data_IF_238917456345
#
_entry.id   IF_238917456345
#
_cell.length_a   1.000
_cell.length_b   1.000
_cell.length_c   1.000
_cell.angle_alpha   90.00
_cell.angle_beta   90.00
_cell.angle_gamma   90.00
#
_symmetry.space_group_name_H-M   'P 1'
#
loop_
_entity.id
_entity.type
_entity.pdbx_description
1 polymer ?
#
# COMPACT_ATOMS: atom_id res chain seq x y z
N UNK A 1 -67.00 -24.85 28.39
CA UNK A 1 -66.52 -24.10 27.48
C UNK A 1 -66.83 -23.05 27.48
N UNK A 2 -66.37 -21.64 28.28
CA UNK A 2 -66.50 -20.41 27.77
C UNK A 2 -65.51 -19.15 29.27
N UNK A 3 -65.06 -19.99 30.42
CA UNK A 3 -64.51 -19.30 31.39
C UNK A 3 -62.83 -19.36 31.27
N UNK A 4 -62.29 -20.59 30.55
CA UNK A 4 -60.69 -20.56 30.56
C UNK A 4 -59.79 -19.68 29.66
N UNK A 5 -60.43 -18.63 28.92
CA UNK A 5 -60.03 -18.01 27.88
C UNK A 5 -59.84 -16.16 27.97
N UNK A 6 -59.85 -16.31 29.66
CA UNK A 6 -59.79 -15.14 30.33
C UNK A 6 -58.66 -15.00 31.02
N UNK A 7 -58.01 -15.72 31.40
CA UNK A 7 -57.18 -16.08 32.37
C UNK A 7 -55.65 -15.76 31.70
N UNK A 8 -55.35 -16.08 30.60
CA UNK A 8 -54.25 -16.48 29.45
C UNK A 8 -53.68 -14.48 29.14
N UNK A 9 -54.66 -13.69 29.12
CA UNK A 9 -54.31 -12.30 28.82
C UNK A 9 -54.02 -11.79 29.87
N UNK A 10 -53.75 -11.81 30.83
CA UNK A 10 -53.06 -11.14 32.11
C UNK A 10 -51.70 -11.40 32.27
N UNK A 11 -51.30 -12.56 31.91
CA UNK A 11 -50.28 -13.05 32.41
C UNK A 11 -48.85 -12.51 30.85
N UNK A 12 -49.29 -12.41 29.68
CA UNK A 12 -48.63 -11.43 28.60
C UNK A 12 -48.44 -9.91 28.84
N UNK A 13 -49.38 -9.59 29.74
CA UNK A 13 -49.31 -8.00 29.86
C UNK A 13 -48.15 -7.15 31.21
N UNK A 14 -47.53 -8.44 32.24
CA UNK A 14 -47.45 -8.09 33.54
C UNK A 14 -46.06 -8.60 33.40
N UNK A 15 -45.41 -9.27 32.62
CA UNK A 15 -43.81 -9.47 32.28
C UNK A 15 -43.01 -8.02 32.09
N UNK A 16 -44.22 -6.74 31.46
CA UNK A 16 -43.60 -5.80 31.07
C UNK A 16 -43.80 -4.40 32.39
N UNK A 17 -43.20 -5.28 33.25
CA UNK A 17 -42.74 -3.97 34.78
C UNK A 17 -41.76 -4.39 35.82
N UNK A 18 -40.79 -5.32 35.82
CA UNK A 18 -39.79 -5.18 36.35
C UNK A 18 -38.22 -5.91 36.23
N UNK A 19 -37.63 -5.02 35.05
CA UNK A 19 -36.12 -4.93 34.94
C UNK A 19 -35.77 -3.97 35.14
N UNK A 20 -35.98 -2.48 36.09
CA UNK A 20 -35.75 -1.04 35.34
C UNK A 20 -33.27 -1.42 36.04
N UNK A 21 -32.58 -1.64 35.88
CA UNK A 21 -31.37 -0.88 36.29
C UNK A 21 -31.18 0.07 35.78
N UNK A 22 -30.83 0.69 36.63
CA UNK A 22 -30.45 2.45 36.31
C UNK A 22 -28.99 2.63 35.75
N UNK A 23 -28.98 2.80 34.52
CA UNK A 23 -27.93 2.96 33.62
C UNK A 23 -28.21 2.96 32.27
N UNK A 24 -29.29 2.65 31.50
CA UNK A 24 -29.55 2.35 30.44
C UNK A 24 -30.25 3.91 30.23
N UNK A 25 -29.38 4.78 29.75
CA UNK A 25 -29.71 6.03 28.71
C UNK A 25 -31.51 5.87 27.53
N UNK A 26 -32.38 6.24 27.86
CA UNK A 26 -33.85 6.46 27.00
C UNK A 26 -32.58 5.54 25.57
N UNK A 27 -33.48 4.66 25.25
CA UNK A 27 -33.08 3.78 23.77
C UNK A 27 -34.11 5.06 22.61
N UNK A 28 -32.96 5.44 21.77
CA UNK A 28 -34.07 6.00 20.67
C UNK A 28 -34.82 5.38 19.87
N UNK A 29 -35.91 5.85 19.62
CA UNK A 29 -37.46 4.76 19.11
C UNK A 29 -36.54 4.19 17.81
N UNK A 30 -36.54 3.20 18.18
CA UNK A 30 -36.34 2.27 16.44
C UNK A 30 -37.07 1.26 16.21
N UNK A 31 -36.90 1.61 14.89
CA UNK A 31 -38.25 1.06 13.98
C UNK A 31 -37.76 0.15 12.95
N UNK A 32 -38.22 -1.33 13.13
CA UNK A 32 -38.44 -2.54 12.21
C UNK A 32 -39.03 -2.50 11.53
N UNK A 33 -38.66 -2.32 9.96
CA UNK A 33 -39.67 -2.59 8.74
C UNK A 33 -39.77 -4.36 8.85
N UNK A 34 -40.67 -4.12 7.54
CA UNK A 34 -41.35 -5.72 7.07
C UNK A 34 -40.25 -6.47 6.39
N UNK A 35 -39.29 -5.91 6.12
CA UNK A 35 -37.86 -5.84 5.13
C UNK A 35 -37.06 -6.38 6.41
N UNK A 36 -36.77 -6.22 7.46
CA UNK A 36 -35.80 -6.67 8.47
C UNK A 36 -34.89 -5.23 8.88
N UNK A 37 -35.29 -4.36 8.04
CA UNK A 37 -34.11 -2.89 8.37
C UNK A 37 -34.58 -2.17 9.21
N UNK A 38 -33.57 -1.93 10.57
CA UNK A 38 -33.87 -1.01 12.37
C UNK A 38 -33.48 0.14 12.32
N UNK A 39 -34.02 1.08 11.75
CA UNK A 39 -33.60 2.75 11.55
C UNK A 39 -34.25 3.44 13.00
N UNK A 40 -32.92 4.30 13.74
CA UNK A 40 -33.11 5.13 15.05
C UNK A 40 -33.86 6.23 14.58
N UNK A 41 -34.51 7.28 15.40
CA UNK A 41 -35.04 8.17 14.98
C UNK A 41 -34.32 9.42 14.24
N UNK A 42 -33.38 9.18 14.16
CA UNK A 42 -32.27 10.01 13.05
C UNK A 42 -32.37 9.84 11.61
N UNK A 43 -33.19 8.46 11.46
CA UNK A 43 -32.89 7.90 10.34
C UNK A 43 -31.56 7.09 9.58
N UNK A 44 -30.64 6.64 11.13
CA UNK A 44 -29.69 5.57 10.43
C UNK A 44 -30.10 4.48 10.77
N UNK A 45 -29.82 4.05 9.98
CA UNK A 45 -29.71 2.18 9.42
C UNK A 45 -29.20 2.02 10.62
N UNK A 46 -29.34 0.89 11.79
CA UNK A 46 -28.60 0.76 13.03
C UNK A 46 -28.38 -0.89 12.77
N UNK A 47 -29.32 -1.91 12.18
CA UNK A 47 -29.55 -3.11 12.06
C UNK A 47 -30.01 -3.55 10.82
N UNK A 48 -29.64 -4.83 10.39
CA UNK A 48 -30.29 -5.63 9.60
C UNK A 48 -30.48 -7.26 10.11
N UNK A 49 -32.13 -7.60 9.93
CA UNK A 49 -32.40 -8.47 10.27
C UNK A 49 -33.16 -9.39 9.17
N UNK A 50 -33.44 -9.02 8.38
CA UNK A 50 -34.16 -9.52 6.65
C UNK A 50 -33.86 -10.84 6.20
N UNK A 51 -34.54 -10.87 5.50
CA UNK A 51 -34.27 -13.06 5.20
C UNK A 51 -32.89 -12.56 3.90
N UNK A 52 -32.07 -11.21 3.66
CA UNK A 52 -30.98 -11.45 2.50
C UNK A 52 -31.88 -10.82 1.17
N UNK A 53 -31.02 -11.95 0.10
CA UNK A 53 -31.06 -11.46 -1.32
C UNK A 53 -30.50 -10.32 -1.66
N UNK A 54 -31.51 -9.85 -2.74
CA UNK A 54 -31.48 -8.29 -3.38
C UNK A 54 -32.05 -7.71 -2.92
N UNK A 55 -31.23 -6.54 -1.70
CA UNK A 55 -31.60 -5.50 -0.82
C UNK A 55 -31.90 -3.64 -2.06
N UNK A 56 -32.39 -2.94 -1.46
CA UNK A 56 -32.51 -2.01 -1.50
C UNK A 56 -32.54 -0.94 -0.07
N UNK A 57 -31.47 -0.20 0.36
CA UNK A 57 -31.63 0.50 1.72
C UNK A 57 -32.87 1.43 1.36
N UNK A 58 -34.22 1.25 2.60
CA UNK A 58 -35.17 2.34 1.94
C UNK A 58 -35.02 3.74 2.22
N UNK A 59 -36.34 4.30 2.20
CA UNK A 59 -36.07 5.86 2.09
C UNK A 59 -36.25 6.52 3.62
N UNK A 60 -36.73 5.95 4.52
CA UNK A 60 -36.39 6.08 5.57
C UNK A 60 -34.60 6.14 5.99
N UNK A 61 -33.95 5.96 5.48
CA UNK A 61 -32.48 5.90 5.71
C UNK A 61 -31.98 6.79 5.03
N UNK A 62 -31.19 7.84 5.92
CA UNK A 62 -30.71 8.85 5.53
C UNK A 62 -29.37 8.36 5.30
N UNK A 63 -28.51 7.50 6.70
CA UNK A 63 -27.19 7.09 6.84
C UNK A 63 -27.19 5.92 7.01
N UNK A 64 -26.20 5.19 6.92
CA UNK A 64 -25.67 3.46 7.34
C UNK A 64 -24.82 3.47 8.38
N UNK A 65 -24.75 3.35 9.77
CA UNK A 65 -24.32 2.80 10.44
C UNK A 65 -22.93 1.50 9.96
N UNK A 66 -21.88 1.85 10.63
CA UNK A 66 -20.93 0.83 10.78
C UNK A 66 -21.39 -0.38 11.31
N UNK A 67 -20.70 -1.26 10.59
CA UNK A 67 -20.95 -2.82 10.51
C UNK A 67 -22.03 -3.14 10.24
N UNK A 68 -23.54 -2.41 9.86
CA UNK A 68 -24.62 -2.84 10.22
C UNK A 68 -24.91 -4.22 9.27
N UNK A 69 -23.98 -4.29 8.30
CA UNK A 69 -24.50 -5.70 7.26
C UNK A 69 -23.10 -6.76 7.45
N UNK A 70 -22.20 -6.18 8.42
CA UNK A 70 -20.87 -7.28 8.39
C UNK A 70 -21.44 -8.69 8.86
N UNK A 71 -20.76 -9.51 8.17
CA UNK A 71 -20.75 -11.14 8.39
C UNK A 71 -22.17 -11.60 7.30
N UNK A 72 -23.25 -10.65 7.18
CA UNK A 72 -24.23 -11.68 6.55
C UNK A 72 -23.96 -12.05 5.23
N UNK A 73 -23.93 -13.35 5.46
CA UNK A 73 -24.06 -14.67 4.32
C UNK A 73 -25.13 -14.50 3.61
N UNK A 74 -26.21 -13.58 3.61
CA UNK A 74 -27.46 -13.67 2.33
C UNK A 74 -27.62 -12.97 1.90
N UNK A 75 -27.37 -11.79 1.95
CA UNK A 75 -27.36 -10.60 1.13
C UNK A 75 -26.27 -10.98 -0.54
N UNK A 76 -27.26 -11.44 -1.50
CA UNK A 76 -26.76 -11.22 -2.62
C UNK A 76 -26.38 -9.85 -4.00
N UNK A 77 -26.93 -8.79 -3.33
CA UNK A 77 -26.83 -7.93 -3.70
C UNK A 77 -27.67 -6.48 -3.17
N UNK A 78 -26.86 -5.34 -3.25
CA UNK A 78 -27.46 -3.83 -2.41
C UNK A 78 -27.40 -2.71 -3.59
N UNK A 79 -28.31 -2.20 -3.30
CA UNK A 79 -28.43 -0.64 -3.96
C UNK A 79 -28.87 0.12 -2.92
N UNK A 80 -27.71 1.34 -2.91
CA UNK A 80 -27.45 2.31 -1.75
C UNK A 80 -27.93 3.50 -2.64
N UNK A 81 -29.65 3.57 -2.30
CA UNK A 81 -30.03 4.96 -3.14
C UNK A 81 -29.77 6.88 -3.09
N UNK A 82 -30.26 7.20 -4.06
CA UNK A 82 -29.94 9.01 -3.88
C UNK A 82 -29.64 9.49 -2.81
N UNK A 83 -30.53 9.06 -1.95
CA UNK A 83 -30.94 9.78 -0.78
C UNK A 83 -30.64 9.33 0.90
N UNK A 84 -29.42 8.66 0.63
CA UNK A 84 -28.13 8.13 1.63
C UNK A 84 -26.93 9.03 1.44
N UNK A 85 -26.35 9.56 2.33
CA UNK A 85 -25.44 10.59 2.37
C UNK A 85 -24.53 10.39 3.31
N UNK A 86 -24.63 9.31 4.23
CA UNK A 86 -23.26 8.76 4.75
C UNK A 86 -23.64 7.75 5.43
N UNK A 87 -22.61 6.68 5.17
CA UNK A 87 -22.04 5.76 5.03
C UNK A 87 -21.05 5.49 6.13
N UNK A 88 -20.99 4.46 7.17
CA UNK A 88 -19.89 3.85 8.41
C UNK A 88 -18.43 3.13 7.78
N UNK A 89 -17.91 2.89 8.72
CA UNK A 89 -16.96 1.19 8.26
C UNK A 89 -17.56 0.51 8.24
N UNK A 90 -16.69 -0.79 7.89
CA UNK A 90 -17.01 -1.83 7.64
C UNK A 90 -18.42 -2.36 7.04
N UNK A 91 -18.88 -1.68 6.89
CA UNK A 91 -20.73 -1.64 6.53
C UNK A 91 -21.22 -3.04 5.89
N UNK A 92 -20.28 -3.59 4.69
CA UNK A 92 -20.62 -4.39 4.28
C UNK A 92 -19.40 -5.95 4.58
N UNK A 93 -18.63 -5.57 5.64
CA UNK A 93 -17.41 -6.61 5.92
C UNK A 93 -17.72 -7.91 6.16
N UNK A 94 -16.93 -9.02 5.99
CA UNK A 94 -17.20 -10.17 5.26
C UNK A 94 -18.40 -10.65 4.69
N UNK A 95 -19.51 -9.76 3.78
CA UNK A 95 -20.34 -10.28 3.03
C UNK A 95 -19.76 -11.38 1.99
N UNK A 96 -19.46 -12.56 2.15
CA UNK A 96 -18.83 -13.85 1.10
C UNK A 96 -19.75 -13.56 -0.23
N UNK A 97 -21.25 -13.66 0.06
CA UNK A 97 -22.50 -13.65 -0.38
C UNK A 97 -22.63 -12.34 -1.74
N UNK A 98 -22.07 -11.75 -1.41
CA UNK A 98 -22.46 -9.98 -1.94
C UNK A 98 -21.52 -9.97 -3.08
N UNK A 99 -22.62 -10.40 -4.13
CA UNK A 99 -22.30 -10.90 -5.65
C UNK A 99 -22.28 -9.09 -6.71
N UNK A 100 -23.02 -8.59 -6.36
CA UNK A 100 -23.09 -6.64 -6.77
C UNK A 100 -23.13 -5.06 -5.77
N UNK A 101 -23.13 -4.67 -6.45
CA UNK A 101 -23.36 -2.84 -5.08
C UNK A 101 -23.80 -2.20 -5.91
N UNK A 102 -24.81 -1.43 -5.73
CA UNK A 102 -25.22 -0.40 -6.92
C UNK A 102 -24.91 1.14 -5.88
N UNK A 103 -24.23 1.99 -5.74
CA UNK A 103 -24.44 3.13 -4.89
C UNK A 103 -24.56 4.61 -5.67
N UNK A 104 -26.17 4.83 -5.64
CA UNK A 104 -26.18 5.99 -6.19
C UNK A 104 -26.37 7.39 -5.08
N UNK A 105 -26.15 6.57 -3.86
CA UNK A 105 -26.04 7.68 -2.93
C UNK A 105 -24.73 8.57 -2.95
N UNK A 106 -24.86 9.89 -2.42
CA UNK A 106 -24.38 10.72 -2.15
C UNK A 106 -23.24 10.81 -1.28
N UNK A 107 -22.59 9.64 -0.59
CA UNK A 107 -21.72 8.80 0.53
C UNK A 107 -20.33 9.71 0.93
N UNK A 108 -20.09 10.82 0.06
CA UNK A 108 -19.01 11.22 -0.08
C UNK A 108 -17.53 10.50 -0.17
N UNK A 109 -17.40 9.46 -0.11
CA UNK A 109 -16.16 8.75 0.03
C UNK A 109 -16.49 7.05 0.18
N UNK A 110 -16.08 6.09 -0.55
CA UNK A 110 -16.37 4.71 0.16
C UNK A 110 -15.11 4.13 1.60
N UNK A 111 -15.83 3.94 2.48
CA UNK A 111 -14.95 3.91 3.95
C UNK A 111 -14.06 2.83 4.22
N UNK A 112 -13.31 2.97 5.29
CA UNK A 112 -12.18 1.96 5.66
C UNK A 112 -13.32 0.45 6.13
N UNK A 113 -12.68 -0.41 4.94
CA UNK A 113 -12.68 -1.99 5.22
C UNK A 113 -14.74 -2.36 5.18
N UNK A 114 -15.12 -1.52 3.83
CA UNK A 114 -16.75 -1.35 3.14
C UNK A 114 -16.99 -2.57 3.30
N UNK A 115 -16.13 -3.13 1.94
CA UNK A 115 -16.34 -4.64 1.36
C UNK A 115 -15.47 -5.20 1.70
N UNK A 116 -14.23 -5.97 3.02
CA UNK A 116 -13.50 -6.32 3.08
C UNK A 116 -14.30 -7.72 2.92
N UNK A 117 -13.14 -8.69 2.29
CA UNK A 117 -13.52 -9.78 2.22
C UNK A 117 -14.78 -10.46 1.10
N UNK A 118 -15.43 -9.53 1.16
CA UNK A 118 -16.43 -9.64 -0.30
C UNK A 118 -15.99 -10.71 -1.15
N UNK A 119 -15.86 -11.44 -0.72
CA UNK A 119 -15.17 -12.98 -2.06
C UNK A 119 -16.05 -12.80 -3.26
N UNK A 120 -17.24 -13.04 -3.10
CA UNK A 120 -18.23 -13.13 -4.67
C UNK A 120 -18.49 -11.66 -4.92
N UNK A 121 -17.55 -10.57 -4.86
CA UNK A 121 -17.84 -9.26 -5.13
C UNK A 121 -17.54 -9.29 -6.56
N UNK A 122 -18.32 -8.87 -7.63
CA UNK A 122 -17.62 -9.26 -9.17
C UNK A 122 -18.18 -8.10 -9.55
N UNK A 123 -19.31 -7.01 -9.36
CA UNK A 123 -19.74 -6.00 -9.70
C UNK A 123 -19.66 -4.87 -8.82
N UNK A 124 -19.03 -3.57 -9.10
CA UNK A 124 -19.22 -2.33 -8.11
C UNK A 124 -19.69 -1.07 -9.29
N UNK A 125 -20.77 -0.49 -9.20
CA UNK A 125 -21.48 0.29 -10.01
C UNK A 125 -21.39 1.90 -9.11
N UNK A 126 -20.90 2.94 -8.96
CA UNK A 126 -20.84 4.27 -8.03
C UNK A 126 -21.61 5.35 -9.49
N UNK A 127 -22.63 5.55 -8.99
CA UNK A 127 -23.17 6.90 -9.74
C UNK A 127 -23.12 8.10 -9.53
N UNK A 128 -22.34 8.47 -8.15
CA UNK A 128 -22.20 9.34 -7.92
C UNK A 128 -20.35 9.79 -7.19
N UNK A 129 -20.63 11.06 -7.45
CA UNK A 129 -18.88 11.39 -7.19
C UNK A 129 -18.53 11.25 -5.50
N UNK A 130 -17.16 10.47 -5.37
CA UNK A 130 -16.88 9.69 -4.40
C UNK A 130 -15.29 10.68 -3.90
N UNK A 131 -14.90 11.12 -2.73
CA UNK A 131 -13.54 11.72 -3.19
C UNK A 131 -12.98 11.04 -2.54
N UNK A 132 -12.93 9.79 -2.53
CA UNK A 132 -11.46 8.69 -1.79
C UNK A 132 -12.58 7.36 -1.57
N UNK A 133 -11.30 6.73 -1.75
CA UNK A 133 -11.79 4.86 -0.83
C UNK A 133 -10.17 4.79 -0.22
N UNK A 134 -11.28 4.19 1.07
CA UNK A 134 -10.68 3.96 2.44
C UNK A 134 -9.89 2.62 2.48
N UNK A 135 -8.90 2.63 3.72
CA UNK A 135 -7.97 2.16 3.91
C UNK A 135 -8.78 0.26 3.81
N UNK A 136 -8.12 -0.95 2.70
CA UNK A 136 -8.83 -1.94 2.69
C UNK A 136 -10.39 -2.01 2.75
N UNK A 137 -10.84 -0.95 1.57
CA UNK A 137 -12.12 -0.99 1.34
C UNK A 137 -12.80 -1.96 0.48
N UNK A 138 -11.68 -2.59 -0.90
CA UNK A 138 -11.95 -3.70 -0.81
C UNK A 138 -10.79 -4.89 -0.97
N UNK A 139 -10.02 -4.85 0.19
CA UNK A 139 -9.53 -5.88 0.31
C UNK A 139 -10.11 -7.31 0.38
N UNK A 140 -9.33 -8.21 -0.35
CA UNK A 140 -9.58 -10.18 -0.72
C UNK A 140 -10.96 -10.12 -1.29
N UNK A 141 -11.64 -8.46 -1.94
CA UNK A 141 -13.06 -9.32 -2.83
C UNK A 141 -12.18 -9.85 -4.08
N UNK A 142 -11.75 -11.54 -4.34
CA UNK A 142 -11.53 -12.03 -4.77
C UNK A 142 -11.41 -12.42 -6.12
N UNK A 143 -13.05 -12.26 -6.65
CA UNK A 143 -13.86 -12.75 -7.58
C UNK A 143 -13.60 -11.11 -8.32
N UNK A 144 -13.41 -10.29 -7.78
CA UNK A 144 -13.57 -8.65 -8.63
C UNK A 144 -12.44 -8.58 -9.79
N UNK A 145 -12.84 -8.77 -10.60
CA UNK A 145 -12.12 -8.67 -11.65
C UNK A 145 -11.82 -7.20 -12.70
N UNK A 146 -12.66 -6.64 -12.25
CA UNK A 146 -12.51 -5.07 -12.60
C UNK A 146 -13.04 -4.23 -11.71
N UNK A 147 -12.69 -3.06 -12.12
CA UNK A 147 -13.42 -1.92 -10.91
C UNK A 147 -12.53 -0.47 -11.84
N UNK A 148 -13.51 0.16 -12.26
CA UNK A 148 -13.60 1.69 -12.13
C UNK A 148 -13.50 2.88 -11.43
N UNK A 149 -12.28 3.07 -10.90
CA UNK A 149 -12.06 4.44 -9.74
C UNK A 149 -12.98 5.75 -10.64
N UNK A 150 -13.70 6.27 -10.00
CA UNK A 150 -14.32 7.34 -10.34
C UNK A 150 -13.34 8.46 -10.47
N UNK A 151 -13.46 9.42 -11.43
CA UNK A 151 -12.50 10.30 -11.86
C UNK A 151 -12.47 11.35 -11.05
N UNK A 152 -13.60 11.67 -9.55
CA UNK A 152 -13.85 12.72 -8.78
C UNK A 152 -12.37 12.25 -7.31
N UNK A 153 -11.96 10.69 -7.53
CA UNK A 153 -11.13 10.21 -6.52
C UNK A 153 -9.91 10.96 -6.71
N UNK A 154 -9.36 11.87 -5.23
CA UNK A 154 -8.47 12.39 -4.89
C UNK A 154 -7.50 11.45 -4.06
N UNK A 155 -8.13 10.05 -3.36
CA UNK A 155 -7.15 9.32 -2.70
C UNK A 155 -7.52 8.09 -2.53
N UNK A 156 -6.01 7.38 -2.40
CA UNK A 156 -6.91 5.76 -2.55
C UNK A 156 -6.40 5.10 -0.93
N UNK A 157 -6.42 4.81 -0.08
CA UNK A 157 -6.19 4.25 1.36
C UNK A 157 -5.25 3.15 1.34
N UNK A 158 -4.80 2.91 2.17
CA UNK A 158 -3.67 1.31 2.39
C UNK A 158 -4.79 0.12 1.98
N UNK A 159 -3.87 -0.81 1.08
CA UNK A 159 -4.19 -1.94 1.24
C UNK A 159 -6.10 -2.02 0.18
N UNK A 160 -6.33 -0.83 -0.24
CA UNK A 160 -7.41 -0.88 -0.47
C UNK A 160 -7.73 -1.99 -1.57
N UNK A 161 -7.31 -2.27 -2.88
CA UNK A 161 -7.40 -3.45 -3.44
C UNK A 161 -6.55 -5.11 -3.09
N UNK A 162 -5.65 -4.63 -2.01
CA UNK A 162 -5.12 -5.98 -1.32
C UNK A 162 -6.15 -7.33 -1.57
N UNK A 163 -5.18 -8.18 -1.98
CA UNK A 163 -5.51 -9.35 -2.63
C UNK A 163 -6.60 -9.50 -3.41
N UNK A 164 -7.08 -8.73 -4.44
CA UNK A 164 -8.22 -8.93 -5.17
C UNK A 164 -7.81 -10.07 -6.39
N UNK A 165 -7.38 -11.38 -6.32
CA UNK A 165 -6.50 -11.88 -6.97
C UNK A 165 -7.74 -12.10 -8.38
N UNK A 166 -8.28 -11.98 -8.57
CA UNK A 166 -9.26 -11.85 -10.13
C UNK A 166 -8.33 -10.52 -10.80
N UNK A 167 -8.38 -9.57 -9.88
CA UNK A 167 -8.30 -8.06 -10.96
C UNK A 167 -7.00 -8.00 -11.85
N UNK A 168 -7.93 -7.44 -13.35
CA UNK A 168 -6.70 -7.93 -14.15
C UNK A 168 -6.00 -6.54 -15.15
N UNK A 169 -6.68 -5.71 -14.56
CA UNK A 169 -6.44 -4.34 -14.86
C UNK A 169 -6.97 -3.29 -14.28
N UNK A 170 -6.51 -2.00 -14.17
CA UNK A 170 -6.93 -0.75 -13.28
C UNK A 170 -6.23 0.66 -14.35
N UNK A 171 -7.27 1.04 -13.91
CA UNK A 171 -6.76 2.65 -14.13
C UNK A 171 -6.97 4.04 -12.84
N UNK A 172 -5.51 4.47 -12.87
CA UNK A 172 -5.53 5.84 -11.62
C UNK A 172 -6.21 6.78 -12.65
N UNK A 173 -6.90 7.52 -11.98
CA UNK A 173 -7.61 8.89 -12.54
C UNK A 173 -7.15 10.34 -12.72
N UNK A 174 -7.14 11.01 -13.12
CA UNK A 174 -6.30 12.04 -13.37
C UNK A 174 -6.99 12.63 -11.77
N UNK A 175 -7.35 12.49 -11.15
CA UNK A 175 -7.80 13.15 -9.79
C UNK A 175 -6.83 13.10 -8.78
N UNK A 176 -6.64 11.58 -9.01
CA UNK A 176 -5.89 10.94 -7.74
C UNK A 176 -4.41 11.16 -7.57
N UNK A 177 -4.46 12.03 -6.57
CA UNK A 177 -3.29 12.54 -5.87
C UNK A 177 -2.11 11.70 -4.56
N UNK A 178 -2.90 11.01 -4.34
CA UNK A 178 -2.47 9.90 -2.69
C UNK A 178 -2.94 8.87 -3.41
N UNK A 179 -1.88 7.73 -3.18
CA UNK A 179 -2.65 6.13 -3.14
C UNK A 179 -1.40 5.81 -2.35
N UNK A 180 -2.07 4.67 -1.33
CA UNK A 180 -1.63 4.39 0.19
C UNK A 180 -0.69 3.29 -0.18
N UNK A 181 -0.47 2.82 0.95
CA UNK A 181 0.81 1.45 0.57
C UNK A 181 0.10 0.55 0.81
N UNK A 182 0.73 -0.65 -0.58
CA UNK A 182 0.38 -1.98 -0.49
C UNK A 182 -1.25 -2.05 -1.39
N UNK A 183 -1.56 -0.96 -1.98
CA UNK A 183 -3.04 -1.03 -2.69
C UNK A 183 -3.24 -2.37 -3.72
N UNK A 184 -2.19 -2.86 -4.02
CA UNK A 184 -2.02 -3.33 -5.73
C UNK A 184 -1.82 -4.77 -4.77
N UNK A 185 -1.28 -5.28 -3.65
CA UNK A 185 -0.19 -6.41 -3.10
C UNK A 185 -1.36 -7.53 -2.76
N UNK A 186 -1.08 -8.75 -3.94
CA UNK A 186 -1.68 -9.94 -3.67
C UNK A 186 -2.75 -10.12 -4.77
N UNK A 187 -2.78 -8.83 -5.80
CA UNK A 187 -3.48 -8.66 -7.15
C UNK A 187 -2.89 -9.66 -8.24
N UNK A 188 -2.73 -10.78 -8.24
CA UNK A 188 -2.10 -11.81 -8.87
C UNK A 188 -2.14 -11.85 -10.23
N UNK A 189 -3.51 -11.60 -10.82
CA UNK A 189 -3.53 -11.73 -12.19
C UNK A 189 -3.44 -10.17 -12.82
N UNK A 190 -3.05 -9.11 -11.91
CA UNK A 190 -3.03 -7.63 -12.55
C UNK A 190 -2.30 -7.70 -13.01
N UNK A 191 -2.73 -7.28 -14.18
CA UNK A 191 -1.12 -7.07 -15.42
C UNK A 191 -0.96 -6.08 -15.82
N UNK A 192 -1.55 -4.96 -16.07
CA UNK A 192 -1.78 -3.60 -16.27
C UNK A 192 -2.08 -2.40 -14.58
N UNK A 193 -1.38 -1.83 -14.71
CA UNK A 193 -1.78 0.09 -13.61
C UNK A 193 -1.41 0.67 -14.97
N UNK A 194 -2.72 1.61 -15.70
CA UNK A 194 -2.67 2.53 -16.66
C UNK A 194 -2.69 3.79 -15.75
N UNK A 195 -2.52 4.85 -15.76
CA UNK A 195 -2.83 6.29 -15.41
C UNK A 195 -3.30 7.19 -16.48
N UNK A 196 -4.51 7.94 -16.34
CA UNK A 196 -4.98 9.17 -16.86
C UNK A 196 -3.98 9.96 -17.36
N UNK A 197 -3.99 10.67 -18.61
CA UNK A 197 -2.63 11.66 -19.00
C UNK A 197 -2.58 12.71 -17.94
N UNK A 198 -4.12 13.33 -18.06
CA UNK A 198 -4.30 14.50 -16.70
C UNK A 198 -4.02 14.50 -15.40
N UNK A 199 -3.13 13.14 -14.94
CA UNK A 199 -2.82 13.01 -13.92
C UNK A 199 -1.32 14.02 -13.82
N UNK A 200 -1.23 14.25 -12.47
CA UNK A 200 -0.24 14.93 -12.41
C UNK A 200 0.60 14.63 -11.50
N UNK A 201 0.30 13.49 -10.49
CA UNK A 201 0.87 13.35 -9.25
C UNK A 201 1.88 11.69 -10.14
N UNK A 202 1.22 11.15 -10.67
CA UNK A 202 1.25 9.53 -11.25
C UNK A 202 1.56 9.43 -12.64
N UNK A 203 2.35 8.50 -13.07
CA UNK A 203 2.73 8.16 -14.53
C UNK A 203 2.37 6.51 -14.47
N UNK A 204 2.22 5.91 -15.88
CA UNK A 204 2.11 4.46 -15.88
C UNK A 204 3.27 4.47 -17.09
N UNK A 205 3.79 3.01 -17.62
CA UNK A 205 5.03 2.78 -18.76
C UNK A 205 5.09 1.02 -18.56
N UNK A 206 5.04 0.39 -19.18
CA UNK A 206 4.95 -0.58 -18.98
C UNK A 206 3.70 -1.32 -18.57
N UNK A 207 2.67 -0.57 -18.13
CA UNK A 207 1.72 -1.12 -17.00
C UNK A 207 2.08 -0.90 -15.95
N UNK A 208 3.47 -0.49 -15.65
CA UNK A 208 4.07 -0.59 -13.94
C UNK A 208 3.66 1.16 -13.91
N UNK A 209 3.19 1.21 -12.49
CA UNK A 209 2.76 2.81 -11.85
C UNK A 209 4.27 3.12 -11.49
N UNK A 210 4.38 4.56 -11.76
CA UNK A 210 5.54 5.55 -11.62
C UNK A 210 5.00 6.99 -10.94
N UNK A 211 5.92 7.53 -10.16
CA UNK A 211 5.64 9.02 -9.97
C UNK A 211 5.93 9.24 -11.39
N UNK A 212 5.08 10.63 -10.95
CA UNK A 212 5.06 11.70 -12.63
C UNK A 212 6.12 11.59 -13.34
N UNK A 213 7.21 11.80 -12.74
CA UNK A 213 8.44 12.44 -13.07
C UNK A 213 9.08 10.63 -13.90
N UNK A 214 8.60 9.85 -13.81
CA UNK A 214 8.82 8.33 -14.12
C UNK A 214 10.69 8.37 -13.92
N UNK A 215 11.22 8.96 -12.36
CA UNK A 215 12.30 8.40 -11.92
C UNK A 215 12.13 7.87 -10.96
N UNK A 216 10.96 7.30 -10.22
CA UNK A 216 10.77 6.14 -9.48
C UNK A 216 9.61 5.25 -10.05
N UNK A 217 9.62 4.09 -9.89
CA UNK A 217 9.21 2.93 -10.29
C UNK A 217 8.69 2.16 -8.78
N UNK A 218 6.98 2.66 -8.68
CA UNK A 218 6.52 2.24 -7.62
C UNK A 218 5.87 1.11 -7.25
N UNK A 219 5.28 0.35 -8.70
CA UNK A 219 4.81 -0.92 -8.30
C UNK A 219 4.64 -1.89 -9.82
N UNK A 220 5.10 -2.54 -10.02
CA UNK A 220 5.08 -3.47 -11.10
C UNK A 220 3.85 -4.44 -10.69
N UNK A 221 2.83 -4.61 -11.87
CA UNK A 221 1.80 -5.32 -11.42
C UNK A 221 2.21 -6.86 -10.89
N UNK A 222 1.73 -8.27 -10.04
CA UNK A 222 2.13 -9.40 -9.89
C UNK A 222 1.79 -10.36 -11.40
N UNK A 223 0.75 -9.99 -12.03
CA UNK A 223 0.40 -10.70 -12.89
C UNK A 223 1.37 -10.58 -14.35
N UNK A 224 1.64 -9.68 -14.33
CA UNK A 224 2.89 -9.16 -15.73
C UNK A 224 3.34 -10.84 -16.10
N UNK A 225 3.61 -11.09 -17.45
CA UNK A 225 4.45 -12.23 -17.81
C UNK A 225 5.98 -11.44 -17.65
N UNK A 226 6.03 -10.34 -18.29
CA UNK A 226 7.26 -9.82 -18.11
C UNK A 226 6.96 -7.88 -17.85
N UNK A 227 9.02 -7.70 -17.88
CA UNK A 227 8.50 -6.25 -17.77
C UNK A 227 10.14 -5.66 -18.12
N UNK A 228 9.61 -4.02 -18.89
CA UNK A 228 10.66 -3.39 -18.80
C UNK A 228 10.49 -2.12 -18.03
N UNK A 229 11.65 -2.23 -17.46
CA UNK A 229 11.52 -0.42 -16.29
C UNK A 229 12.07 0.69 -17.63
N UNK A 230 11.55 1.74 -17.34
CA UNK A 230 11.92 2.93 -18.00
C UNK A 230 12.76 3.38 -18.02
N UNK A 231 13.32 4.03 -18.98
CA UNK A 231 14.81 4.61 -19.13
C UNK A 231 15.27 5.89 -18.38
N UNK A 232 14.25 6.45 -18.02
CA UNK A 232 14.23 7.48 -16.87
C UNK A 232 14.54 7.03 -15.30
N UNK A 233 14.37 5.98 -15.18
CA UNK A 233 14.37 5.27 -13.91
C UNK A 233 15.46 5.68 -13.08
N UNK A 234 15.81 6.37 -12.17
CA UNK A 234 16.47 6.63 -11.03
C UNK A 234 16.67 5.42 -9.74
N UNK A 235 15.43 5.49 -9.27
CA UNK A 235 14.76 4.47 -8.47
C UNK A 235 14.14 3.41 -8.54
N UNK A 236 14.53 2.08 -7.94
CA UNK A 236 13.21 1.24 -8.02
C UNK A 236 13.03 1.05 -6.67
N UNK A 237 11.73 1.50 -6.35
CA UNK A 237 11.00 1.17 -4.99
C UNK A 237 11.24 0.14 -4.67
N UNK A 238 10.66 0.56 -2.91
CA UNK A 238 10.82 -0.64 -2.00
C UNK A 238 9.62 -1.23 -2.29
N UNK A 239 9.25 -3.03 -2.16
CA UNK A 239 8.29 -3.55 -3.12
C UNK A 239 8.00 -3.52 -4.61
N UNK A 240 8.55 -2.60 -5.41
CA UNK A 240 8.36 -1.96 -6.58
C UNK A 240 7.88 -3.78 -7.34
N UNK A 241 8.65 -4.70 -7.54
CA UNK A 241 8.50 -6.01 -8.46
C UNK A 241 7.80 -7.13 -6.82
N UNK A 242 7.32 -6.93 -5.80
CA UNK A 242 7.32 -7.93 -4.67
C UNK A 242 5.98 -9.06 -5.83
N UNK A 243 6.22 -10.21 -5.10
CA UNK A 243 4.96 -10.97 -5.75
C UNK A 243 5.04 -11.08 -7.59
N UNK A 244 6.16 -10.56 -8.43
CA UNK A 244 6.10 -10.80 -9.63
C UNK A 244 6.07 -12.24 -10.06
N UNK A 245 5.83 -13.18 -10.24
CA UNK A 245 5.72 -14.58 -10.40
C UNK A 245 5.95 -14.81 -11.47
N UNK A 246 5.89 -14.06 -12.63
CA UNK A 246 5.64 -14.36 -13.78
C UNK A 246 6.82 -14.11 -14.43
N UNK A 247 6.98 -12.89 -13.86
CA UNK A 247 9.01 -12.10 -14.59
C UNK A 247 9.94 -13.08 -14.30
N UNK A 248 10.65 -13.57 -14.90
CA UNK A 248 11.58 -14.26 -14.31
C UNK A 248 12.61 -13.72 -14.93
N UNK A 249 13.07 -12.94 -15.78
CA UNK A 249 14.19 -11.96 -16.24
C UNK A 249 14.05 -10.65 -16.38
N UNK A 250 15.21 -10.15 -15.84
CA UNK A 250 14.97 -8.58 -15.45
C UNK A 250 16.42 -7.85 -15.99
N UNK A 251 16.21 -6.42 -17.10
CA UNK A 251 17.37 -5.73 -17.09
C UNK A 251 17.27 -4.45 -16.92
N UNK A 252 17.92 -3.93 -15.76
CA UNK A 252 17.97 -2.60 -15.00
C UNK A 252 18.71 -1.72 -15.96
N UNK A 253 18.05 -1.13 -15.94
CA UNK A 253 18.73 0.27 -16.60
C UNK A 253 19.66 1.20 -16.55
N UNK A 254 20.53 1.48 -17.20
CA UNK A 254 22.46 2.63 -16.75
C UNK A 254 21.41 3.65 -16.26
N UNK A 255 20.04 4.20 -16.23
CA UNK A 255 19.73 5.37 -15.19
C UNK A 255 19.40 5.27 -13.98
N UNK A 256 19.69 3.94 -13.55
CA UNK A 256 18.83 3.61 -12.04
C UNK A 256 20.31 3.60 -11.23
N UNK A 257 20.22 4.24 -9.61
CA UNK A 257 21.09 4.32 -8.84
C UNK A 257 20.77 4.13 -7.65
N UNK A 258 19.40 3.79 -7.30
CA UNK A 258 18.94 2.94 -6.37
C UNK A 258 18.19 1.86 -6.42
N UNK A 259 18.68 0.58 -5.97
CA UNK A 259 17.13 -0.05 -5.84
C UNK A 259 16.93 -0.36 -4.15
N UNK A 260 15.64 0.15 -3.70
CA UNK A 260 15.64 -0.23 -2.10
C UNK A 260 15.04 -1.82 -1.87
N UNK A 261 15.18 -1.83 -0.38
CA UNK A 261 15.15 -2.93 0.14
C UNK A 261 13.48 -3.56 -0.72
N UNK A 262 13.71 -4.79 -0.52
CA UNK A 262 12.69 -5.64 -0.57
C UNK A 262 11.79 -5.12 -2.41
N UNK A 263 12.79 -4.78 -2.84
CA UNK A 263 12.24 -4.10 -4.31
C UNK A 263 11.92 -5.31 -5.55
N UNK A 264 12.67 -6.46 -5.07
CA UNK A 264 12.36 -7.71 -5.49
C UNK A 264 11.82 -8.77 -4.55
N UNK A 265 11.05 -8.59 -3.61
CA UNK A 265 10.38 -9.71 -2.35
C UNK A 265 8.98 -10.64 -3.13
N UNK A 266 9.81 -11.97 -2.62
CA UNK A 266 8.69 -12.74 -3.68
C UNK A 266 8.64 -12.88 -4.80
N UNK A 267 9.44 -12.26 -5.38
CA UNK A 267 9.43 -12.71 -7.05
C UNK A 267 10.08 -13.67 -7.55
N UNK A 268 9.89 -14.36 -8.60
CA UNK A 268 10.51 -15.32 -9.80
C UNK A 268 11.42 -14.48 -10.38
N UNK A 269 11.60 -13.35 -10.25
CA UNK A 269 12.96 -13.19 -11.01
C UNK A 269 14.40 -13.78 -10.81
N UNK A 270 14.91 -14.81 -11.52
CA UNK A 270 15.83 -15.64 -11.36
C UNK A 270 17.23 -14.65 -12.27
N UNK A 271 17.18 -14.27 -12.83
CA UNK A 271 18.11 -13.49 -13.59
C UNK A 271 18.00 -11.78 -13.89
N UNK A 272 18.89 -11.52 -13.39
CA UNK A 272 18.84 -9.98 -13.44
C UNK A 272 20.59 -9.10 -13.99
N UNK A 273 20.04 -8.07 -14.98
CA UNK A 273 21.37 -7.89 -14.80
C UNK A 273 21.05 -6.37 -14.43
N UNK A 274 22.19 -6.29 -13.70
CA UNK A 274 22.03 -4.99 -12.49
C UNK A 274 23.54 -3.98 -13.35
N UNK A 275 23.14 -2.57 -13.64
CA UNK A 275 24.29 -2.12 -14.60
C UNK A 275 25.10 -0.86 -13.49
N UNK A 276 26.48 -0.26 -13.88
CA UNK A 276 27.43 -0.10 -13.28
C UNK A 276 26.86 1.14 -12.55
N UNK A 277 25.52 1.58 -12.60
CA UNK A 277 25.20 2.59 -12.07
C UNK A 277 24.79 3.08 -10.76
N UNK A 278 24.24 1.45 -10.66
CA UNK A 278 23.79 1.23 -9.55
C UNK A 278 25.22 1.19 -8.31
N UNK A 279 24.65 2.11 -7.13
CA UNK A 279 25.70 2.25 -6.36
C UNK A 279 24.83 1.75 -5.44
N UNK A 280 23.72 1.70 -5.16
CA UNK A 280 22.67 1.14 -3.63
C UNK A 280 21.88 0.13 -4.30
N UNK A 281 22.19 -1.18 -3.29
CA UNK A 281 21.14 -2.07 -3.12
C UNK A 281 20.50 -2.41 -1.84
N UNK A 282 19.40 -2.26 -0.96
CA UNK A 282 18.48 -2.48 -0.17
C UNK A 282 18.66 -3.88 0.10
N UNK A 283 18.36 -4.49 1.04
CA UNK A 283 18.08 -5.75 1.85
C UNK A 283 17.01 -6.11 0.84
N UNK A 284 16.94 -7.87 0.25
CA UNK A 284 16.30 -8.38 0.11
C UNK A 284 15.67 -9.84 0.75
N UNK A 285 14.72 -9.71 1.65
CA UNK A 285 14.19 -10.20 2.74
C UNK A 285 13.83 -12.26 1.58
N UNK A 286 13.13 -12.13 1.10
CA UNK A 286 12.66 -13.14 -0.02
C UNK A 286 12.80 -12.96 -1.43
N UNK A 287 14.14 -13.12 -1.55
CA UNK A 287 14.32 -13.08 -3.04
C UNK A 287 15.73 -14.35 -2.83
N UNK A 288 16.38 -14.84 -3.93
CA UNK A 288 16.80 -15.55 -4.30
C UNK A 288 17.46 -15.78 -5.55
N UNK A 289 18.11 -15.17 -6.71
CA UNK A 289 18.20 -15.12 -8.18
C UNK A 289 19.16 -15.90 -8.02
N UNK A 290 18.97 -16.95 -9.21
CA UNK A 290 20.01 -17.96 -9.24
C UNK A 290 21.27 -16.82 -10.12
N UNK A 291 21.14 -15.97 -10.60
CA UNK A 291 22.29 -15.60 -11.08
C UNK A 291 22.05 -13.89 -10.99
N UNK A 292 23.15 -13.20 -10.68
CA UNK A 292 23.22 -11.84 -10.93
C UNK A 292 24.22 -11.44 -12.10
N UNK A 293 24.02 -10.69 -13.11
CA UNK A 293 25.07 -10.24 -14.03
C UNK A 293 25.08 -8.37 -14.06
N UNK A 294 26.46 -8.14 -13.81
CA UNK A 294 27.00 -6.78 -13.96
C UNK A 294 28.37 -6.71 -14.53
N UNK A 295 28.90 -5.77 -13.77
CA UNK A 295 30.39 -5.20 -13.89
C UNK A 295 31.11 -5.54 -12.53
N UNK A 296 32.60 -6.05 -12.60
CA UNK A 296 33.43 -6.42 -11.56
C UNK A 296 33.66 -4.84 -10.97
N UNK A 297 33.79 -5.40 -9.30
CA UNK A 297 33.62 -4.17 -8.73
C UNK A 297 32.73 -3.31 -8.34
N UNK A 298 31.50 -3.74 -8.93
CA UNK A 298 30.01 -3.00 -8.93
C UNK A 298 29.11 -3.54 -7.49
N UNK A 299 28.32 -2.47 -7.31
CA UNK A 299 27.50 -2.61 -6.49
C UNK A 299 26.68 -4.27 -6.36
N UNK A 300 26.36 -4.59 -7.76
CA UNK A 300 25.74 -5.69 -7.76
C UNK A 300 26.90 -7.02 -7.65
N UNK A 301 28.08 -6.84 -7.62
CA UNK A 301 28.62 -7.84 -7.70
C UNK A 301 29.07 -8.12 -5.92
N UNK A 302 29.12 -7.11 -5.48
CA UNK A 302 28.99 -6.92 -3.91
C UNK A 302 27.53 -7.53 -3.21
N UNK A 303 26.59 -7.24 -3.55
CA UNK A 303 25.62 -7.72 -3.18
C UNK A 303 25.37 -9.55 -3.23
N UNK A 304 25.87 -9.52 -4.89
CA UNK A 304 25.48 -10.94 -4.84
C UNK A 304 26.42 -11.72 -4.20
N UNK A 305 27.77 -11.60 -3.91
CA UNK A 305 28.85 -12.51 -3.19
C UNK A 305 28.08 -12.32 -1.72
N UNK A 306 27.82 -11.07 -1.36
CA UNK A 306 27.37 -11.26 0.32
C UNK A 306 26.11 -11.63 0.75
N UNK A 307 25.46 -12.43 -0.56
CA UNK A 307 24.75 -13.27 -0.33
C UNK A 307 24.71 -14.98 -0.97
N UNK A 308 25.42 -14.43 -0.95
CA UNK A 308 25.98 -16.04 -2.07
C UNK A 308 25.49 -16.62 -3.36
N UNK A 309 25.13 -15.60 -4.02
CA UNK A 309 24.50 -15.48 -5.24
C UNK A 309 25.02 -15.38 -6.32
N UNK A 310 24.93 -16.60 -7.13
CA UNK A 310 26.12 -16.05 -9.05
C UNK A 310 26.04 -14.82 -9.05
N UNK A 311 27.59 -14.77 -9.74
CA UNK A 311 27.23 -13.30 -10.69
C UNK A 311 28.44 -13.78 -11.51
N UNK A 312 27.34 -13.38 -12.60
CA UNK A 312 27.96 -13.29 -14.13
C UNK A 312 28.74 -11.72 -14.21
N UNK A 313 30.13 -11.57 -14.10
CA UNK A 313 30.75 -10.50 -15.14
C UNK A 313 30.51 -10.56 -16.36
N UNK A 314 30.22 -9.07 -16.94
CA UNK A 314 30.14 -8.88 -18.41
C UNK A 314 31.65 -8.55 -18.93
N UNK A 315 32.89 -8.24 -18.19
CA UNK A 315 33.68 -8.35 -18.67
C UNK A 315 34.07 -6.32 -18.68
N UNK A 316 35.33 -5.91 -19.03
CA UNK A 316 35.67 -4.44 -18.60
C UNK A 316 35.65 -4.10 -17.22
N UNK A 317 36.57 -3.07 -16.80
CA UNK A 317 36.37 -2.50 -15.47
C UNK A 317 35.50 -1.52 -15.28
N UNK A 318 34.90 -0.93 -14.28
CA UNK A 318 34.13 -0.59 -13.88
C UNK A 318 33.66 0.87 -15.34
N UNK A 319 33.05 1.40 -16.06
CA UNK A 319 32.79 2.52 -16.78
C UNK A 319 32.63 3.54 -15.74
N UNK A 320 33.38 3.92 -14.92
CA UNK A 320 32.94 4.97 -14.06
C UNK A 320 34.52 5.76 -13.82
N UNK A 321 34.56 7.01 -13.41
CA UNK A 321 35.84 7.58 -13.30
C UNK A 321 36.15 7.07 -11.96
N UNK A 322 37.75 6.67 -12.48
CA UNK A 322 38.80 6.70 -10.71
C UNK A 322 38.71 8.18 -10.29
N UNK A 323 38.86 8.43 -9.53
CA UNK A 323 39.01 10.19 -8.73
C UNK A 323 40.50 10.15 -9.27
N UNK A 324 39.99 10.97 -9.90
CA UNK A 324 41.47 12.42 -10.17
C UNK A 324 42.19 12.53 -8.58
N UNK A 325 42.97 11.76 -8.77
CA UNK A 325 43.70 12.59 -7.38
C UNK A 325 44.79 13.75 -7.77
N UNK A 326 44.26 14.25 -8.11
CA UNK A 326 44.58 15.70 -8.64
C UNK A 326 46.04 16.44 -7.84
N UNK A 327 47.05 15.54 -8.06
CA UNK A 327 48.42 16.25 -7.35
C UNK A 327 49.08 17.20 -8.47
N UNK A 328 48.21 18.43 -8.60
CA UNK A 328 48.81 19.54 -9.34
C UNK A 328 49.68 20.10 -8.58
N UNK A 329 51.02 20.07 -9.61
CA UNK A 329 51.84 21.06 -8.99
C UNK A 329 52.64 21.44 -10.45
N UNK A 330 51.85 22.73 -10.37
CA UNK A 330 52.97 24.27 -10.25
C UNK A 330 52.77 24.72 -11.88
N UNK A 331 53.02 25.64 -11.86
CA UNK A 331 53.53 26.92 -12.83
C UNK A 331 53.48 27.10 -13.77
N UNK A 332 51.90 28.12 -14.27
CA UNK A 332 52.39 29.90 -14.47
C UNK A 332 53.60 29.72 -15.96
N UNK A 333 52.90 30.30 -17.18
CA UNK A 333 53.82 30.75 -18.26
C UNK A 333 53.60 31.12 -19.81
N UNK A 334 52.43 31.60 -20.05
CA UNK A 334 52.29 32.70 -21.45
C UNK A 334 54.05 32.39 -22.09
N UNK A 335 53.65 31.53 -23.47
CA UNK A 335 53.77 32.53 -25.00
C UNK A 335 53.26 31.43 -26.52
N UNK A 336 52.97 32.36 -26.79
CA UNK A 336 52.91 32.14 -28.58
C UNK A 336 54.07 31.39 -28.64
N UNK A 337 53.97 30.96 -30.56
CA UNK A 337 54.68 30.60 -31.44
C UNK A 337 55.29 29.33 -31.91
N UNK A 338 54.83 28.65 -32.63
CA UNK A 338 55.77 27.88 -34.01
C UNK A 338 57.01 28.03 -33.86
N UNK A 339 57.73 26.98 -34.41
CA UNK A 339 58.50 26.41 -34.90
C UNK A 339 60.02 25.83 -35.10
N UNK A 340 60.24 24.71 -35.53
CA UNK A 340 61.50 24.14 -36.07
C UNK A 340 62.50 24.17 -35.55
N UNK A 341 63.84 23.11 -35.53
CA UNK A 341 64.56 22.45 -35.98
C UNK A 341 66.04 22.36 -34.75
N UNK A 342 65.93 21.31 -34.44
CA UNK A 342 67.43 20.59 -34.67
C UNK A 342 68.71 21.27 -33.84
N UNK A 343 69.71 20.53 -33.28
CA UNK A 343 71.27 20.24 -33.23
C UNK A 343 71.33 20.30 -31.65
N UNK A 344 71.79 18.82 -31.17
CA UNK A 344 73.36 18.72 -30.54
C UNK A 344 73.98 18.76 -29.72
N UNK A 345 74.54 17.98 -28.93
CA UNK A 345 75.46 18.41 -27.65
C UNK A 345 75.13 18.57 -26.71
N UNK A 346 75.52 17.42 -25.71
CA UNK A 346 77.17 17.23 -24.95
C UNK A 346 77.67 17.34 -23.52
N UNK A 347 77.73 16.70 -22.73
CA UNK A 347 78.37 16.94 -21.41
C UNK A 347 78.59 17.85 -20.64
N UNK A 348 78.55 17.88 -19.67
CA UNK A 348 79.31 17.57 -18.58
C UNK A 348 79.43 17.05 -17.33
N UNK A 349 79.83 16.45 -16.37
CA UNK A 349 79.84 16.36 -14.86
C UNK A 349 79.94 17.06 -14.35
N UNK A 350 79.93 17.09 -12.97
CA UNK A 350 80.62 17.63 -12.02
C UNK A 350 79.54 17.64 -10.54
N UNK A 351 79.46 16.72 -9.60
CA UNK A 351 80.20 16.59 -8.50
C UNK A 351 79.91 17.87 -7.10
N UNK A 352 79.47 17.23 -6.09
CA UNK A 352 79.46 17.86 -4.85
C UNK A 352 78.21 18.00 -4.28
N UNK A 353 78.12 17.30 -3.06
CA UNK A 353 78.45 17.14 -1.71
C UNK A 353 77.87 18.31 -0.35
N UNK A 354 77.37 17.07 0.65
CA UNK A 354 77.56 17.84 2.07
C UNK A 354 75.65 18.21 2.73
N UNK A 355 75.26 17.13 3.41
CA UNK A 355 75.83 17.20 4.78
C UNK A 355 74.54 18.24 5.65
N UNK A 356 73.69 17.23 6.69
CA UNK A 356 73.07 17.67 7.33
C UNK A 356 72.96 19.38 8.19
N UNK A 357 72.00 19.73 8.98
CA UNK A 357 71.95 20.41 10.28
C UNK A 357 70.94 20.56 10.64
N UNK A 358 70.09 20.41 12.15
CA UNK A 358 69.22 20.08 12.82
C UNK A 358 68.43 21.26 12.76
N UNK A 359 67.26 21.82 13.54
CA UNK A 359 66.41 22.89 14.11
C UNK A 359 65.16 22.23 14.05
N UNK A 360 63.71 22.60 15.04
CA UNK A 360 64.03 22.31 16.19
C UNK A 360 63.02 23.81 16.70
N UNK A 361 61.56 23.80 17.04
CA UNK A 361 61.39 24.38 17.83
C UNK A 361 59.67 24.35 17.88
N UNK A 362 59.50 23.92 19.50
CA UNK A 362 58.26 24.17 19.84
C UNK A 362 57.66 25.34 21.01
N UNK A 363 56.44 25.51 20.16
CA UNK A 363 55.27 26.35 21.17
C UNK A 363 54.41 26.56 20.79
N UNK A 364 52.98 26.76 21.20
CA UNK A 364 52.19 26.47 21.90
C UNK A 364 51.03 26.57 21.89
N UNK A 365 49.52 25.86 22.64
CA UNK A 365 48.29 25.75 22.99
C UNK A 365 47.80 27.25 23.41
N UNK A 366 46.95 27.95 22.68
CA UNK A 366 45.44 28.08 23.42
C UNK A 366 43.91 27.72 22.92
N UNK A 367 43.55 28.05 23.43
CA UNK A 367 41.65 28.22 22.74
C UNK A 367 41.55 29.40 22.61
N UNK A 368 40.57 29.65 21.79
CA UNK A 368 38.88 29.80 22.15
C UNK A 368 38.18 30.03 20.95
N UNK A 369 36.73 29.29 20.89
CA UNK A 369 35.17 30.07 20.35
C UNK A 369 35.55 30.88 19.38
N UNK A 370 34.81 30.25 18.54
CA UNK A 370 33.14 31.17 17.97
C UNK A 370 32.51 30.69 17.38
N UNK A 371 31.37 30.28 16.84
CA UNK A 371 30.72 30.28 16.68
C UNK A 371 30.39 29.55 14.84
N UNK A 372 29.88 28.27 14.15
CA UNK A 372 29.23 27.77 13.40
C UNK A 372 28.06 27.74 13.50
N UNK A 373 27.19 27.48 13.09
CA UNK A 373 25.61 27.35 13.23
C UNK A 373 25.32 25.96 12.78
N UNK A 374 25.62 24.81 12.76
CA UNK A 374 24.97 23.79 12.69
C UNK A 374 23.62 23.20 12.88
N UNK A 375 22.95 23.47 12.52
CA UNK A 375 21.45 22.97 12.58
C UNK A 375 21.41 21.61 12.53
N UNK A 376 21.58 20.83 13.71
CA UNK A 376 21.67 19.50 13.76
C UNK A 376 20.03 18.92 14.34
N UNK A 377 19.23 18.52 13.73
CA UNK A 377 18.07 18.05 14.52
C UNK A 377 18.28 16.08 13.67
N UNK A 378 18.79 15.79 15.15
CA UNK A 378 18.93 14.46 15.40
C UNK A 378 17.76 13.32 15.33
N UNK A 379 17.40 12.46 14.75
CA UNK A 379 16.53 11.93 15.10
C UNK A 379 16.14 11.52 16.64
N UNK A 380 15.08 11.37 16.71
CA UNK A 380 14.24 10.43 17.40
C UNK A 380 13.30 9.86 16.60
N UNK A 381 13.68 8.77 16.77
CA UNK A 381 12.89 7.62 16.59
C UNK A 381 12.03 7.89 18.71
N UNK A 382 10.57 7.87 17.62
CA UNK A 382 9.48 7.52 18.87
C UNK A 382 8.94 6.39 17.99
N UNK A 383 9.70 5.00 18.90
CA UNK A 383 8.96 3.62 19.19
C UNK A 383 7.48 4.18 19.50
N UNK A 384 6.74 3.37 18.56
CA UNK A 384 5.53 3.94 18.91
C UNK A 384 4.80 2.48 18.65
N UNK A 385 5.63 1.51 19.34
CA UNK A 385 4.36 0.46 19.66
C UNK A 385 3.05 0.77 19.21
N UNK A 386 2.21 0.26 18.53
CA UNK A 386 0.81 -0.06 18.78
C UNK A 386 -0.10 0.15 19.87
N UNK A 387 -0.39 1.15 20.86
CA UNK A 387 -1.15 0.64 22.01
C UNK A 387 -2.49 0.24 20.82
N UNK A 388 -2.34 -1.56 21.43
CA UNK A 388 -3.34 -2.42 21.41
C UNK A 388 -4.06 -1.99 22.75
N UNK A 389 -5.05 -1.44 22.27
CA UNK A 389 -6.30 -0.49 23.43
C UNK A 389 -7.17 0.51 22.90
N UNK A 390 -7.30 0.42 22.05
CA UNK A 390 -8.80 1.28 21.99
C UNK A 390 -9.97 0.01 22.18
N UNK A 391 -10.92 0.15 23.13
CA UNK A 391 -11.66 -1.13 23.48
C UNK A 391 -12.23 -1.89 22.43
N UNK A 392 -12.37 -3.03 22.21
CA UNK A 392 -13.29 -4.12 21.85
C UNK A 392 -15.02 -3.46 22.68
N UNK A 393 -15.71 -3.49 21.79
CA UNK A 393 -16.75 -2.54 22.45
C UNK A 393 -17.47 -4.06 22.84
N UNK A 394 -18.06 -3.74 24.33
CA UNK A 394 -18.34 -5.00 25.17
C UNK A 394 -19.95 -5.42 24.27
N UNK A 395 -20.41 -4.57 23.48
CA UNK A 395 -21.32 -5.02 23.01
C UNK A 395 -21.41 -5.97 21.35
N UNK A 396 -19.70 -6.25 21.10
CA UNK A 396 -19.32 -7.67 20.25
C UNK A 396 -19.85 -8.43 20.73
N UNK A 397 -19.30 -9.19 21.87
CA UNK A 397 -19.53 -10.53 22.75
C UNK A 397 -20.94 -10.57 23.11
N UNK A 398 -21.70 -9.48 23.10
CA UNK A 398 -23.24 -9.70 23.76
C UNK A 398 -23.90 -9.76 22.30
N UNK A 399 -23.44 -9.69 21.23
CA UNK A 399 -24.39 -9.88 19.57
C UNK A 399 -24.03 -11.55 19.58
N UNK A 400 -22.82 -11.88 19.50
CA UNK A 400 -21.92 -13.00 19.04
C UNK A 400 -23.05 -14.41 20.01
N UNK A 401 -22.95 -13.94 21.45
CA UNK A 401 -23.25 -14.89 22.75
C UNK A 401 -24.96 -14.91 22.11
N UNK A 402 -25.76 -13.98 22.13
CA UNK A 402 -27.59 -13.79 21.78
C UNK A 402 -27.19 -14.98 20.33
N UNK A 403 -26.70 -14.87 19.37
CA UNK A 403 -26.81 -15.45 18.10
C UNK A 403 -26.56 -16.94 18.60
N UNK A 404 -25.37 -17.35 19.36
CA UNK A 404 -25.31 -19.12 19.38
C UNK A 404 -26.16 -19.40 20.16
N UNK A 405 -26.80 -18.83 21.46
CA UNK A 405 -28.03 -19.12 22.22
C UNK A 405 -29.27 -19.43 21.15
N UNK A 406 -29.54 -18.36 20.17
CA UNK A 406 -30.40 -18.54 19.27
C UNK A 406 -30.33 -19.76 18.37
N UNK A 407 -29.41 -19.81 18.08
CA UNK A 407 -29.26 -21.13 16.75
C UNK A 407 -29.50 -22.49 17.48
N UNK A 408 -28.92 -22.45 19.09
CA UNK A 408 -28.38 -23.50 19.72
C UNK A 408 -30.54 -24.12 20.08
N UNK A 409 -31.47 -22.74 20.46
CA UNK A 409 -32.88 -23.20 21.13
C UNK A 409 -33.83 -23.77 19.90
N UNK A 410 -32.91 -22.71 18.02
CA UNK A 410 -34.11 -23.49 16.98
C UNK A 410 -33.79 -24.78 16.41
N UNK A 411 -32.67 -24.97 16.82
CA UNK A 411 -31.87 -26.65 16.40
C UNK A 411 -32.33 -27.43 17.35
N UNK A 412 -32.59 -27.28 18.59
CA UNK A 412 -33.13 -28.10 19.97
C UNK A 412 -34.59 -28.49 19.53
N UNK A 413 -35.58 -27.71 19.36
CA UNK A 413 -36.91 -27.47 18.74
C UNK A 413 -37.01 -28.02 17.89
N UNK A 414 -36.17 -28.21 16.70
CA UNK A 414 -36.61 -29.00 15.62
C UNK A 414 -36.06 -30.32 15.57
N UNK A 415 -35.38 -31.20 16.29
CA UNK A 415 -34.74 -32.29 17.20
C UNK A 415 -36.38 -33.18 17.75
N UNK A 416 -36.89 -31.57 18.50
CA UNK A 416 -38.37 -32.46 19.63
C UNK A 416 -39.73 -32.27 18.63
N UNK A 417 -39.49 -32.45 17.65
CA UNK A 417 -40.59 -32.57 16.55
C UNK A 417 -40.82 -33.61 15.28
N UNK A 418 -39.61 -34.25 15.33
CA UNK A 418 -39.60 -35.12 14.76
C UNK A 418 -39.48 -36.38 15.09
#
# INVERSE_FOLDING_TARGET
>A
MQILKKGFSIFTAVCLLLAVMPGQTVRADETTDENGFTVDDSGTLVAYSGAGGAITIPESVSTIASGVFASNASITSVTIPSYVTGMGTAVFYNCTSLGSVNIEGDIGSIPAETFYNCTSLTSVSIGTSISSIGSQAFAECSSLSQFTIPESVGSIGDKAFYDCTSLTGITIPAGVSSIGSNVFTGCSRLASISVASGNSTYASSDGCLYNKAMTRLIRCPEGKSGAKIATSTATIGAGAFANCKSVTSLTVPDSVNTIETDAFSGSSISTILIPASVTSIGSQSSWSPSTISGYSGTQAQVYATGNGISFQSLGGENPQPTPDNGNNSNSNGSTDTSNSNNGSGSATTVTGGGTAVTGGNVIGATKNSNSGKTVTSGSHEKDSTPKTGDGINPVFFLCIGVLLVGVYFVVSNRKKAA
#
